data_IF_082617645231
#
_entry.id   IF_082617645231
#
_cell.length_a   1.000
_cell.length_b   1.000
_cell.length_c   1.000
_cell.angle_alpha   90.00
_cell.angle_beta   90.00
_cell.angle_gamma   90.00
#
_symmetry.space_group_name_H-M   'P 1'
#
loop_
_entity.id
_entity.type
_entity.pdbx_description
1 polymer ?
#
# COMPACT_ATOMS: atom_id res chain seq x y z
N UNK A 1 -30.16 -38.97 29.48
CA UNK A 1 -29.07 -38.94 28.29
C UNK A 1 -27.97 -37.91 28.58
N UNK A 2 -27.28 -39.01 28.77
CA UNK A 2 -25.81 -37.94 29.46
C UNK A 2 -24.79 -38.02 28.25
N UNK A 3 -24.29 -36.92 28.16
CA UNK A 3 -23.21 -36.97 26.84
C UNK A 3 -21.74 -36.64 27.42
N UNK A 4 -21.20 -37.60 27.23
CA UNK A 4 -19.83 -37.82 27.75
C UNK A 4 -19.09 -37.26 26.32
N UNK A 5 -18.35 -36.44 26.31
CA UNK A 5 -17.38 -35.65 26.07
C UNK A 5 -16.04 -36.53 26.76
N UNK A 6 -15.21 -37.12 25.17
CA UNK A 6 -14.22 -37.49 25.58
C UNK A 6 -12.76 -36.24 25.03
N UNK A 7 -12.48 -35.60 25.55
CA UNK A 7 -11.00 -35.10 25.81
C UNK A 7 -9.75 -35.65 25.77
N UNK A 8 -9.60 -36.34 24.14
CA UNK A 8 -8.39 -36.32 23.61
C UNK A 8 -7.43 -35.39 23.52
N UNK A 9 -6.29 -35.36 24.81
CA UNK A 9 -4.88 -34.55 24.79
C UNK A 9 -3.78 -34.79 23.82
N UNK A 10 -3.96 -34.35 23.05
CA UNK A 10 -2.37 -34.37 21.90
C UNK A 10 -1.12 -34.07 22.69
N UNK A 11 -0.15 -34.76 22.77
CA UNK A 11 0.77 -34.69 24.16
C UNK A 11 2.23 -34.51 23.17
N UNK A 12 1.90 -35.07 21.67
CA UNK A 12 2.97 -34.62 20.79
C UNK A 12 3.33 -33.22 20.87
N UNK A 13 2.12 -32.45 20.63
CA UNK A 13 2.53 -30.95 20.28
C UNK A 13 3.40 -30.43 21.11
N UNK A 14 3.68 -30.52 22.61
CA UNK A 14 4.82 -29.71 23.54
C UNK A 14 6.09 -29.92 23.19
N UNK A 15 6.55 -31.16 22.89
CA UNK A 15 7.58 -31.44 22.86
C UNK A 15 8.67 -30.77 21.62
N UNK A 16 7.49 -30.91 20.40
CA UNK A 16 7.85 -30.43 19.29
C UNK A 16 8.20 -28.48 19.56
N UNK A 17 7.13 -27.97 20.23
CA UNK A 17 7.05 -26.49 20.63
C UNK A 17 8.54 -26.31 21.28
N UNK A 18 9.29 -27.07 22.18
CA UNK A 18 10.63 -26.77 23.14
C UNK A 18 11.48 -26.84 22.13
N UNK A 19 11.55 -27.85 20.94
CA UNK A 19 12.82 -28.03 20.37
C UNK A 19 13.32 -26.65 19.40
N UNK A 20 11.53 -25.83 19.23
CA UNK A 20 11.78 -24.81 18.37
C UNK A 20 12.17 -23.39 18.79
N UNK A 21 12.14 -23.43 20.41
CA UNK A 21 12.47 -21.76 21.48
C UNK A 21 13.74 -22.45 21.22
N UNK A 22 14.74 -23.33 21.49
CA UNK A 22 15.64 -23.95 21.78
C UNK A 22 17.02 -23.05 20.65
N UNK A 23 16.47 -23.41 19.00
CA UNK A 23 17.02 -23.35 18.00
C UNK A 23 17.35 -21.46 18.03
N UNK A 24 16.12 -20.96 18.16
CA UNK A 24 16.30 -18.97 18.31
C UNK A 24 17.18 -18.50 19.12
N UNK A 25 17.72 -19.54 20.06
CA UNK A 25 18.67 -18.98 21.16
C UNK A 25 20.31 -19.11 20.50
N UNK A 26 20.30 -19.29 19.37
CA UNK A 26 21.97 -19.43 19.10
C UNK A 26 22.04 -18.73 18.00
N UNK A 27 20.98 -18.21 17.31
CA UNK A 27 20.99 -16.92 16.32
C UNK A 27 21.19 -15.85 16.90
N UNK A 28 21.09 -15.07 17.95
CA UNK A 28 21.50 -13.81 18.69
C UNK A 28 23.13 -13.54 18.74
N UNK A 29 23.96 -14.25 18.43
CA UNK A 29 25.83 -14.11 18.74
C UNK A 29 25.67 -13.66 17.62
N UNK A 30 25.18 -12.02 17.54
CA UNK A 30 25.70 -11.20 15.91
C UNK A 30 26.79 -10.26 16.52
N UNK A 31 28.35 -10.54 15.59
CA UNK A 31 29.36 -9.60 15.99
C UNK A 31 28.59 -8.32 15.70
N UNK A 32 29.29 -7.43 16.92
CA UNK A 32 29.47 -6.55 17.35
C UNK A 32 30.42 -5.58 16.55
N UNK A 33 29.77 -4.85 15.21
CA UNK A 33 30.76 -3.81 14.03
C UNK A 33 30.62 -2.72 14.48
N UNK A 34 32.04 -2.24 14.81
CA UNK A 34 32.31 -0.87 15.18
C UNK A 34 31.68 0.07 13.95
N UNK A 35 30.83 1.03 14.89
CA UNK A 35 30.47 2.24 14.10
C UNK A 35 31.88 3.21 14.41
N UNK A 36 32.30 3.31 13.20
CA UNK A 36 33.02 4.55 13.00
C UNK A 36 32.64 4.89 11.56
N UNK A 37 32.42 6.33 11.62
CA UNK A 37 32.08 7.70 10.27
C UNK A 37 30.86 8.28 11.15
N UNK A 38 30.53 9.63 11.19
CA UNK A 38 31.66 10.42 10.06
C UNK A 38 31.20 11.74 10.16
N UNK A 39 30.67 12.41 10.83
CA UNK A 39 29.50 14.08 10.50
C UNK A 39 29.87 14.50 9.82
N UNK A 40 28.65 14.59 8.55
CA UNK A 40 28.94 16.38 7.68
C UNK A 40 27.58 16.81 8.20
N UNK A 41 27.80 18.16 8.70
CA UNK A 41 26.87 19.01 8.57
C UNK A 41 27.13 19.94 7.61
N UNK A 42 26.51 19.70 6.21
CA UNK A 42 25.50 20.03 5.40
C UNK A 42 25.01 21.31 5.68
N UNK A 43 25.17 22.51 5.86
CA UNK A 43 24.57 23.72 5.53
C UNK A 43 24.30 24.14 4.55
N UNK A 44 22.46 24.10 4.33
CA UNK A 44 22.16 24.05 2.88
C UNK A 44 20.79 25.09 3.44
N UNK A 45 21.49 26.48 3.30
CA UNK A 45 20.58 27.55 3.62
C UNK A 45 19.03 27.42 2.34
N UNK A 46 18.36 26.98 2.39
CA UNK A 46 17.37 27.30 1.62
C UNK A 46 16.66 28.43 1.14
N UNK A 47 17.51 29.01 -0.07
CA UNK A 47 16.83 30.28 -0.47
C UNK A 47 15.27 29.21 -0.77
N UNK A 48 14.19 30.78 -0.54
CA UNK A 48 12.88 30.72 -0.35
C UNK A 48 12.16 30.52 -2.15
N UNK A 49 11.20 29.86 -2.14
CA UNK A 49 10.07 29.51 -2.92
C UNK A 49 9.97 30.36 -4.22
N UNK A 50 10.12 32.03 -3.73
CA UNK A 50 9.39 33.14 -4.09
C UNK A 50 10.72 33.46 -5.12
N UNK A 51 11.82 33.21 -5.32
CA UNK A 51 13.12 32.94 -6.30
C UNK A 51 12.64 31.99 -7.86
N UNK A 52 11.76 31.21 -7.73
CA UNK A 52 12.13 30.01 -8.62
C UNK A 52 10.65 30.12 -9.79
N UNK A 53 9.83 31.37 -9.22
CA UNK A 53 8.08 31.77 -10.42
C UNK A 53 8.67 32.54 -11.36
N UNK A 54 10.24 32.98 -11.37
CA UNK A 54 10.32 34.37 -12.32
C UNK A 54 11.39 33.89 -13.10
N UNK A 55 11.36 32.76 -13.39
CA UNK A 55 13.40 32.18 -14.60
C UNK A 55 12.52 31.03 -15.08
N UNK A 56 11.22 30.60 -15.43
CA UNK A 56 10.35 29.56 -16.39
C UNK A 56 9.47 30.12 -17.41
N UNK A 57 10.23 31.88 -17.98
CA UNK A 57 9.55 32.41 -19.34
C UNK A 57 10.56 32.54 -20.14
N UNK A 58 11.78 31.03 -20.43
CA UNK A 58 12.29 31.17 -21.61
C UNK A 58 12.55 30.06 -22.04
N UNK A 59 11.87 30.08 -23.64
CA UNK A 59 12.81 28.61 -24.55
C UNK A 59 11.73 27.65 -24.49
N UNK A 60 10.78 27.51 -25.19
CA UNK A 60 9.96 26.00 -26.00
C UNK A 60 10.67 25.92 -26.75
N UNK A 61 11.86 24.85 -26.99
CA UNK A 61 12.95 24.13 -28.26
C UNK A 61 11.43 23.93 -29.56
N UNK A 62 11.42 24.13 -30.62
CA UNK A 62 10.57 23.72 -31.65
C UNK A 62 10.52 22.14 -31.95
N UNK A 63 9.46 21.65 -32.70
CA UNK A 63 9.22 20.19 -33.10
C UNK A 63 10.50 20.08 -34.04
N UNK A 64 10.90 19.08 -33.94
CA UNK A 64 11.84 18.53 -34.47
C UNK A 64 11.66 17.48 -35.21
N UNK A 65 12.04 17.39 -36.71
CA UNK A 65 11.87 16.83 -37.67
C UNK A 65 11.80 14.99 -37.94
N UNK A 66 10.98 14.30 -38.05
CA UNK A 66 10.70 13.15 -38.06
C UNK A 66 11.68 13.21 -39.47
N UNK A 67 12.36 11.77 -38.96
CA UNK A 67 13.09 10.53 -40.14
C UNK A 67 12.84 9.14 -40.62
N UNK A 68 11.85 8.78 -41.32
CA UNK A 68 12.04 7.46 -41.52
C UNK A 68 12.62 6.54 -42.26
N UNK A 69 13.78 5.86 -41.42
CA UNK A 69 14.43 4.55 -41.77
C UNK A 69 14.64 3.37 -41.31
N UNK A 70 14.78 2.55 -42.21
CA UNK A 70 15.32 1.28 -41.52
C UNK A 70 14.40 0.30 -41.30
N UNK A 71 14.12 -0.42 -41.85
CA UNK A 71 12.93 -1.43 -42.50
C UNK A 71 14.49 -2.85 -41.25
N UNK A 72 13.35 -3.77 -40.96
CA UNK A 72 14.09 -5.36 -40.53
C UNK A 72 13.31 -6.30 -40.80
N UNK A 73 13.58 -7.01 -41.73
CA UNK A 73 12.72 -8.43 -42.29
C UNK A 73 13.39 -9.18 -41.44
N UNK A 74 12.53 -10.32 -40.84
CA UNK A 74 12.79 -11.80 -40.48
C UNK A 74 12.23 -12.29 -39.12
N UNK A 75 11.23 -13.27 -39.10
CA UNK A 75 11.41 -14.22 -39.77
C UNK A 75 10.63 -15.76 -38.37
N UNK A 76 9.77 -15.57 -38.37
CA UNK A 76 9.12 -16.76 -37.58
C UNK A 76 7.75 -17.01 -38.48
N UNK A 77 7.89 -18.26 -38.63
CA UNK A 77 7.17 -18.96 -39.75
C UNK A 77 6.33 -20.08 -39.11
N UNK A 78 5.17 -19.71 -38.18
CA UNK A 78 4.21 -20.21 -37.27
C UNK A 78 3.38 -21.21 -38.12
N UNK A 79 3.19 -22.44 -38.45
CA UNK A 79 2.55 -23.29 -39.64
C UNK A 79 1.34 -23.44 -38.67
N UNK A 80 0.09 -22.91 -38.68
CA UNK A 80 -1.01 -23.13 -38.22
C UNK A 80 -1.54 -23.32 -38.71
N UNK A 81 -2.13 -24.95 -39.00
CA UNK A 81 -3.04 -25.81 -39.20
C UNK A 81 -4.15 -25.30 -39.53
N UNK A 82 -4.74 -25.02 -40.48
CA UNK A 82 -6.04 -24.25 -40.69
C UNK A 82 -6.85 -25.06 -41.39
N UNK A 83 -7.72 -25.66 -39.98
CA UNK A 83 -8.83 -26.54 -40.78
C UNK A 83 -10.00 -26.81 -42.46
N UNK A 84 -9.19 -26.60 -43.60
CA UNK A 84 -9.85 -26.32 -44.56
C UNK A 84 -10.94 -26.79 -44.82
N UNK A 85 -12.26 -26.40 -43.93
CA UNK A 85 -14.03 -26.80 -44.11
C UNK A 85 -14.76 -25.60 -43.83
N UNK A 86 -15.08 -25.23 -44.96
CA UNK A 86 -16.48 -24.56 -45.08
C UNK A 86 -15.85 -23.10 -45.22
N UNK A 87 -15.83 -23.08 -46.66
CA UNK A 87 -15.75 -21.48 -47.52
C UNK A 87 -17.16 -21.70 -48.23
N UNK A 88 -18.15 -21.54 -46.97
CA UNK A 88 -19.54 -20.72 -47.86
C UNK A 88 -19.61 -19.73 -48.04
N UNK A 89 -19.05 -18.55 -48.98
CA UNK A 89 -18.96 -17.43 -49.14
C UNK A 89 -19.79 -16.37 -48.75
N UNK A 90 -19.21 -15.88 -47.28
CA UNK A 90 -19.56 -14.59 -46.56
C UNK A 90 -18.80 -13.55 -47.46
N UNK A 91 -19.68 -12.44 -48.20
CA UNK A 91 -18.98 -11.47 -48.52
C UNK A 91 -18.28 -10.47 -47.56
N UNK A 92 -16.85 -10.88 -48.06
CA UNK A 92 -15.62 -9.97 -46.89
C UNK A 92 -15.76 -8.37 -47.20
N UNK A 93 -16.58 -7.78 -47.23
CA UNK A 93 -16.43 -5.97 -47.25
C UNK A 93 -16.74 -4.94 -46.43
N UNK A 94 -17.85 -4.97 -45.59
CA UNK A 94 -18.34 -4.06 -44.76
C UNK A 94 -18.39 -4.38 -43.35
N UNK A 95 -17.48 -3.95 -42.20
CA UNK A 95 -17.89 -3.77 -40.97
C UNK A 95 -19.71 -3.53 -40.79
N UNK A 96 -20.37 -4.51 -40.19
CA UNK A 96 -21.62 -3.86 -39.86
C UNK A 96 -21.80 -3.00 -38.53
N UNK A 97 -22.30 -1.99 -39.48
CA UNK A 97 -22.32 -0.65 -38.85
C UNK A 97 -23.26 -0.99 -37.20
N UNK A 98 -24.42 -1.42 -37.66
CA UNK A 98 -25.47 -1.48 -37.09
C UNK A 98 -24.88 -2.11 -35.71
N UNK A 99 -24.56 -3.33 -35.96
CA UNK A 99 -23.68 -4.37 -35.03
C UNK A 99 -23.01 -3.04 -34.12
N UNK A 100 -22.61 -2.18 -34.37
CA UNK A 100 -21.52 -1.68 -33.76
C UNK A 100 -22.18 -0.45 -32.88
N UNK A 101 -23.55 0.09 -33.39
CA UNK A 101 -24.48 1.19 -33.28
C UNK A 101 -25.34 0.40 -31.77
N UNK A 102 -25.35 -0.82 -32.05
CA UNK A 102 -26.30 -1.28 -30.69
C UNK A 102 -25.12 -1.70 -29.87
N UNK A 103 -23.52 -2.24 -29.98
CA UNK A 103 -23.22 -2.31 -28.97
C UNK A 103 -23.07 -1.11 -27.71
N UNK A 104 -22.29 0.35 -28.45
CA UNK A 104 -22.49 1.59 -28.18
C UNK A 104 -23.72 1.61 -27.21
N UNK A 105 -25.10 1.69 -27.89
CA UNK A 105 -25.66 1.80 -26.81
C UNK A 105 -26.43 1.12 -25.49
N UNK A 106 -25.85 -0.35 -25.81
CA UNK A 106 -25.71 -1.02 -24.65
C UNK A 106 -24.58 -1.29 -23.60
N UNK A 107 -24.11 -0.45 -24.05
CA UNK A 107 -22.77 -0.25 -22.93
C UNK A 107 -23.24 1.40 -22.28
N UNK A 108 -24.02 2.01 -22.65
CA UNK A 108 -24.78 3.16 -22.08
C UNK A 108 -25.44 3.01 -21.15
N UNK A 109 -26.75 2.01 -21.91
CA UNK A 109 -27.68 1.18 -20.66
C UNK A 109 -27.18 0.41 -19.94
N UNK A 110 -26.13 -0.39 -19.87
CA UNK A 110 -25.58 -1.52 -18.77
C UNK A 110 -25.56 -0.33 -17.27
N UNK A 111 -26.31 -0.35 -16.37
CA UNK A 111 -26.38 -0.09 -14.72
C UNK A 111 -25.13 -0.28 -14.97
N UNK A 112 -24.28 0.96 -14.89
CA UNK A 112 -23.40 1.11 -14.59
C UNK A 112 -22.73 -0.87 -12.85
N UNK A 113 -22.19 -1.70 -13.94
CA UNK A 113 -21.67 -2.58 -12.13
C UNK A 113 -20.90 -2.23 -12.20
N UNK A 114 -20.64 -1.31 -11.49
CA UNK A 114 -19.46 -0.82 -10.47
C UNK A 114 -19.04 -2.20 -9.46
N UNK A 115 -17.91 -2.83 -10.14
CA UNK A 115 -17.30 -3.54 -9.11
C UNK A 115 -17.36 -3.29 -7.92
N UNK A 116 -18.00 -4.27 -7.05
CA UNK A 116 -18.04 -3.58 -5.82
C UNK A 116 -16.83 -3.97 -5.32
N UNK A 117 -16.03 -3.32 -5.40
CA UNK A 117 -14.32 -3.34 -4.91
C UNK A 117 -14.34 -3.24 -3.39
N UNK A 118 -14.59 -4.57 -2.55
CA UNK A 118 -14.09 -4.31 -1.45
C UNK A 118 -15.34 -3.21 -0.63
N UNK A 119 -16.66 -3.93 -0.42
CA UNK A 119 -17.30 -2.78 0.87
C UNK A 119 -16.65 -4.04 2.25
N UNK A 120 -15.26 -4.54 2.45
CA UNK A 120 -14.68 -5.64 3.27
C UNK A 120 -14.39 -4.57 4.31
N UNK A 121 -14.76 -2.93 4.23
CA UNK A 121 -14.32 -2.34 5.67
C UNK A 121 -15.48 -1.59 6.46
N UNK A 122 -16.80 -2.14 5.56
CA UNK A 122 -17.86 -1.09 6.69
C UNK A 122 -17.27 -1.65 8.27
N UNK A 123 -16.15 -1.32 8.78
CA UNK A 123 -15.80 -1.31 10.02
C UNK A 123 -17.53 -0.68 10.96
N UNK A 124 -17.79 -0.95 11.87
CA UNK A 124 -18.57 -0.60 12.61
C UNK A 124 -18.51 0.91 12.65
N UNK A 125 -19.31 1.50 13.24
CA UNK A 125 -19.42 3.19 13.46
C UNK A 125 -18.96 2.97 14.93
N UNK A 126 -17.45 2.72 15.50
CA UNK A 126 -16.62 3.10 16.15
C UNK A 126 -15.91 3.82 15.27
N UNK A 127 -15.27 4.94 16.30
CA UNK A 127 -14.77 6.10 15.33
C UNK A 127 -13.64 5.79 15.06
N UNK A 128 -13.82 6.15 13.41
CA UNK A 128 -12.29 5.89 12.76
C UNK A 128 -10.85 6.28 13.44
N UNK A 129 -10.19 5.76 12.95
CA UNK A 129 -8.55 6.11 13.40
C UNK A 129 -8.54 7.49 13.24
N UNK A 130 -8.87 8.13 12.43
CA UNK A 130 -8.72 9.28 11.77
C UNK A 130 -9.78 11.01 13.44
N UNK A 131 -10.77 10.00 13.20
CA UNK A 131 -11.64 10.75 14.30
C UNK A 131 -10.69 10.79 15.68
N UNK A 132 -10.46 9.31 16.04
CA UNK A 132 -9.34 9.86 17.20
C UNK A 132 -8.09 10.08 17.49
N UNK A 133 -7.59 10.67 16.00
CA UNK A 133 -6.33 11.47 16.20
C UNK A 133 -6.75 12.96 15.79
N UNK A 134 -8.30 13.39 15.34
CA UNK A 134 -8.40 14.70 15.52
C UNK A 134 -9.05 15.27 16.79
N UNK A 135 -9.52 14.57 17.33
CA UNK A 135 -9.97 14.85 18.70
C UNK A 135 -8.48 14.90 19.67
N UNK A 136 -7.09 14.57 19.52
CA UNK A 136 -6.43 14.65 20.21
C UNK A 136 -5.41 15.63 19.66
N UNK A 137 -5.59 15.95 18.30
CA UNK A 137 -4.64 17.43 17.79
C UNK A 137 -5.79 17.96 16.66
N UNK A 138 -6.96 18.71 17.09
CA UNK A 138 -7.84 19.26 17.03
C UNK A 138 -7.28 20.68 15.54
N UNK A 139 -5.99 20.80 15.85
CA UNK A 139 -5.55 21.31 14.24
C UNK A 139 -4.99 20.98 13.59
N UNK A 140 -5.05 19.24 13.56
CA UNK A 140 -4.24 18.87 12.24
C UNK A 140 -5.09 18.85 11.31
N UNK A 141 -4.62 19.46 9.64
CA UNK A 141 -5.48 19.42 9.02
C UNK A 141 -5.57 18.03 8.30
N UNK A 142 -6.63 17.77 7.04
CA UNK A 142 -6.86 16.29 6.75
C UNK A 142 -5.40 16.05 6.03
N UNK A 143 -4.73 17.10 5.73
CA UNK A 143 -3.51 15.90 4.79
C UNK A 143 -2.39 15.81 6.18
N UNK A 144 -2.22 16.41 7.12
CA UNK A 144 -1.85 16.00 8.12
C UNK A 144 -2.05 14.63 8.52
N UNK A 145 -3.37 14.37 8.95
CA UNK A 145 -4.31 13.38 9.65
C UNK A 145 -3.79 12.06 8.73
N UNK A 146 -3.65 12.24 7.20
CA UNK A 146 -3.69 11.14 6.11
C UNK A 146 -1.96 10.72 6.37
N UNK A 147 -1.30 11.42 6.36
CA UNK A 147 0.22 11.41 6.54
C UNK A 147 0.19 10.60 7.68
N UNK A 148 -0.14 11.33 9.04
CA UNK A 148 0.24 9.97 9.90
C UNK A 148 -0.64 8.64 9.92
N UNK A 149 -1.80 8.52 9.24
CA UNK A 149 -2.25 7.60 9.04
C UNK A 149 -1.44 6.38 8.27
N UNK A 150 -0.59 7.03 6.99
CA UNK A 150 -0.15 6.10 6.09
C UNK A 150 1.26 5.83 6.97
N UNK A 151 1.74 6.55 7.40
CA UNK A 151 3.21 5.94 9.03
C UNK A 151 2.35 4.74 10.03
N UNK A 152 1.59 5.11 10.23
CA UNK A 152 0.89 3.88 11.30
C UNK A 152 0.50 2.84 10.16
N UNK A 153 0.04 3.06 9.34
CA UNK A 153 -0.26 1.72 8.11
C UNK A 153 1.50 0.87 7.66
N UNK A 154 2.55 1.47 7.82
CA UNK A 154 3.85 1.16 7.95
C UNK A 154 3.91 0.73 8.57
N UNK A 155 3.88 0.71 10.04
CA UNK A 155 4.15 -0.47 11.42
C UNK A 155 2.71 -1.19 11.17
N UNK A 156 1.65 -1.28 10.97
CA UNK A 156 0.63 -2.46 10.54
C UNK A 156 -0.19 -2.01 11.31
N UNK A 157 -0.63 -0.73 11.61
CA UNK A 157 -1.62 -0.23 12.08
C UNK A 157 -2.67 0.37 11.40
N UNK A 158 -3.35 -0.05 11.14
CA UNK A 158 -4.52 0.08 10.37
C UNK A 158 -6.24 0.95 10.97
N UNK A 159 -5.89 0.19 12.34
CA UNK A 159 -6.96 0.77 13.47
C UNK A 159 -6.30 1.45 14.70
N UNK A 160 -7.95 2.05 15.06
CA UNK A 160 -8.01 2.52 16.65
C UNK A 160 -7.98 1.57 17.65
N UNK A 161 -7.85 0.60 17.46
CA UNK A 161 -8.17 -0.16 18.55
C UNK A 161 -6.49 -1.24 18.56
N UNK A 162 -5.93 -1.17 17.32
CA UNK A 162 -4.53 -1.69 16.97
C UNK A 162 -3.63 -0.74 17.81
N UNK A 163 -3.94 0.56 17.41
CA UNK A 163 -3.11 1.83 17.88
C UNK A 163 -3.13 1.58 19.45
N UNK A 164 -4.50 1.63 20.13
CA UNK A 164 -4.53 1.47 21.24
C UNK A 164 -4.04 0.53 21.97
N UNK A 165 -3.94 -0.56 21.61
CA UNK A 165 -3.47 -2.06 21.82
C UNK A 165 -1.93 -1.78 21.98
N UNK A 166 -1.06 -1.13 21.06
CA UNK A 166 -0.04 -1.08 20.79
C UNK A 166 0.65 0.35 22.03
N UNK A 167 0.26 0.79 21.74
CA UNK A 167 0.43 1.96 22.79
C UNK A 167 0.51 1.53 24.55
N UNK A 168 -0.68 0.66 24.76
CA UNK A 168 -0.86 -0.14 26.14
C UNK A 168 0.09 -0.90 25.96
N UNK A 169 0.52 -1.81 25.48
CA UNK A 169 1.86 -2.99 25.27
C UNK A 169 3.05 -2.68 25.47
N UNK A 170 3.75 -1.03 24.39
CA UNK A 170 4.99 -0.66 24.33
C UNK A 170 4.64 0.72 25.06
N UNK A 171 3.87 1.54 25.45
CA UNK A 171 4.35 3.07 25.66
C UNK A 171 4.28 3.66 24.66
N UNK A 172 4.66 4.91 24.09
CA UNK A 172 4.51 5.76 23.77
C UNK A 172 6.24 6.01 22.71
N UNK A 173 7.12 5.36 23.76
CA UNK A 173 8.42 5.37 23.31
C UNK A 173 8.93 4.44 22.55
N UNK A 174 8.51 2.77 22.70
CA UNK A 174 7.95 1.78 21.95
C UNK A 174 7.53 2.09 19.98
N UNK A 175 6.35 2.61 20.54
CA UNK A 175 5.70 3.33 19.20
C UNK A 175 6.88 3.95 18.04
N UNK A 176 6.91 5.19 18.86
CA UNK A 176 7.99 5.87 18.25
C UNK A 176 9.15 4.93 17.81
N UNK A 177 9.96 4.24 18.21
CA UNK A 177 11.14 2.78 18.39
C UNK A 177 11.15 2.34 17.01
N UNK A 178 9.54 2.10 16.70
CA UNK A 178 8.61 1.08 15.48
C UNK A 178 8.58 2.05 13.96
N UNK A 179 8.16 3.37 14.70
CA UNK A 179 8.19 3.85 13.29
C UNK A 179 9.86 5.02 12.95
N UNK A 180 10.81 4.36 13.56
CA UNK A 180 12.04 4.68 13.42
C UNK A 180 12.68 3.69 12.89
N UNK A 181 12.30 2.79 12.95
CA UNK A 181 12.95 1.19 12.34
C UNK A 181 12.09 0.77 11.08
N UNK A 182 11.13 1.86 10.77
CA UNK A 182 10.05 1.44 9.68
C UNK A 182 10.87 2.89 8.72
N UNK A 183 11.61 3.46 9.48
CA UNK A 183 12.23 4.85 8.30
C UNK A 183 11.38 5.80 8.44
N UNK A 184 10.13 5.83 8.98
CA UNK A 184 9.37 6.97 9.61
C UNK A 184 9.48 8.30 10.94
N UNK A 185 9.31 9.18 9.83
CA UNK A 185 9.15 10.76 11.25
C UNK A 185 8.64 10.07 12.57
N UNK A 186 9.21 10.17 13.57
CA UNK A 186 8.78 10.06 14.91
C UNK A 186 7.39 11.13 15.15
N UNK A 187 6.43 10.29 15.66
CA UNK A 187 5.48 11.50 16.45
C UNK A 187 5.70 12.46 17.56
N UNK A 188 5.06 13.31 17.45
CA UNK A 188 5.64 14.39 18.84
C UNK A 188 5.24 13.43 20.01
N UNK A 189 5.79 13.42 21.25
CA UNK A 189 5.84 13.00 22.83
C UNK A 189 4.36 12.92 22.71
N UNK A 190 3.69 14.18 23.16
CA UNK A 190 2.88 14.84 23.62
C UNK A 190 2.07 14.30 22.82
N UNK A 191 1.40 14.15 21.51
CA UNK A 191 0.70 13.36 20.69
C UNK A 191 0.30 12.04 21.45
N UNK A 192 1.50 11.50 21.44
CA UNK A 192 0.87 9.79 21.56
C UNK A 192 0.59 9.68 23.12
N UNK A 193 1.12 10.83 24.09
CA UNK A 193 0.83 10.52 25.24
C UNK A 193 -0.98 10.98 25.65
N UNK A 194 -1.23 11.66 24.89
CA UNK A 194 -2.52 11.82 25.29
C UNK A 194 -3.17 10.96 23.88
N UNK A 195 -2.68 10.15 23.30
CA UNK A 195 -3.64 9.05 22.86
C UNK A 195 -3.81 8.06 23.68
N UNK A 196 -2.67 8.04 24.33
CA UNK A 196 -2.75 7.14 25.40
C UNK A 196 -2.94 7.22 26.87
N UNK A 197 -3.50 8.25 27.23
CA UNK A 197 -4.71 8.36 28.26
C UNK A 197 -6.10 8.37 27.34
N UNK A 198 -6.45 8.63 26.32
CA UNK A 198 -7.35 8.48 25.74
C UNK A 198 -8.12 6.67 25.41
N UNK A 199 -6.75 5.89 25.18
CA UNK A 199 -6.67 4.42 25.60
C UNK A 199 -6.66 3.48 26.73
N UNK A 200 -7.07 4.61 27.76
CA UNK A 200 -7.13 3.95 29.11
C UNK A 200 -8.85 4.87 29.88
N UNK A 201 -8.94 5.63 28.85
CA UNK A 201 -10.88 5.73 29.34
C UNK A 201 -11.14 5.00 28.98
#
# INVERSE_FOLDING_TARGET
AANQFQAGGDQGSFEMAMQVAEAAKQSMERPKGDEQGGGNPGMGAGRGLSDRLKNSSARIPGPGNRNPEAATPMGQKNTFAFNKTQLAEKPYGTPNQDLRRQQLNAANDAPAARPKVGAADAAAPGSGLRDVLQDVRPDWTSKDLHSVQEKLAKINVGTASELFRLLRAQGAGGVNKMLKNAGQKILKLETLQALQLRANE
#
